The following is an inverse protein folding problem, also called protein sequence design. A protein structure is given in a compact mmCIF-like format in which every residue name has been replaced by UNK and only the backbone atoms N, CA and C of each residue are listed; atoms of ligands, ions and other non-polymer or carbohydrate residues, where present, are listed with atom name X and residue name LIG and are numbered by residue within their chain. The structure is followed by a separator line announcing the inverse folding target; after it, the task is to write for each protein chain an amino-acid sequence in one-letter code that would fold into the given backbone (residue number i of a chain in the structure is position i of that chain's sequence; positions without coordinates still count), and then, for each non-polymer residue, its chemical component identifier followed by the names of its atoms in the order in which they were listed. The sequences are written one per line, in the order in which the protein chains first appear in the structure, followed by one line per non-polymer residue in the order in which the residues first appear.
data_IF_587813602888
#
_entry.id   IF_587813602888
#
_cell.length_a   1.000
_cell.length_b   1.000
_cell.length_c   1.000
_cell.angle_alpha   90.00
_cell.angle_beta   90.00
_cell.angle_gamma   90.00
#
_symmetry.space_group_name_H-M   'P 1'
#
loop_
_entity.id
_entity.type
_entity.pdbx_description
1 polymer ?
#
# COMPACT_ATOMS: atom_id res chain seq x y z
N UNK A 1 23.13 7.02 0.97
CA UNK A 1 23.40 6.71 2.63
C UNK A 1 22.37 6.16 3.07
N UNK A 2 22.27 5.98 4.20
CA UNK A 2 20.94 5.52 4.93
C UNK A 2 20.56 6.45 5.70
N UNK A 3 19.00 6.53 5.94
CA UNK A 3 18.20 7.88 6.37
C UNK A 3 17.34 6.73 8.03
N UNK A 4 17.51 7.50 8.80
CA UNK A 4 16.49 7.11 9.86
C UNK A 4 15.26 7.08 9.59
N UNK A 5 14.07 5.89 9.91
CA UNK A 5 12.87 6.33 9.96
C UNK A 5 12.69 6.19 11.50
N UNK A 6 12.14 7.26 11.74
CA UNK A 6 11.20 7.21 12.99
C UNK A 6 10.19 7.68 13.37
N UNK A 7 9.61 7.40 14.56
CA UNK A 7 8.24 7.71 14.63
C UNK A 7 7.94 8.78 15.68
N UNK A 8 7.44 10.14 15.93
CA UNK A 8 7.34 10.80 16.58
C UNK A 8 6.29 11.65 17.21
N UNK A 9 5.40 11.76 18.27
CA UNK A 9 4.55 12.59 18.47
C UNK A 9 4.64 13.90 18.41
N UNK A 10 4.45 14.97 18.10
CA UNK A 10 4.81 16.88 18.53
C UNK A 10 4.77 17.06 19.98
N UNK A 11 3.89 16.30 21.06
CA UNK A 11 3.39 16.65 22.22
C UNK A 11 4.30 15.78 22.90
N UNK A 12 4.82 14.83 22.89
CA UNK A 12 5.57 13.91 22.99
C UNK A 12 6.93 14.11 22.80
N UNK A 13 7.52 14.77 22.39
CA UNK A 13 9.41 14.70 21.98
C UNK A 13 10.00 14.47 22.70
N UNK A 14 11.04 13.23 22.72
CA UNK A 14 12.38 12.73 23.33
C UNK A 14 13.21 13.95 23.50
N UNK A 15 14.00 14.48 24.29
CA UNK A 15 14.96 15.00 25.25
C UNK A 15 15.94 15.03 23.63
N UNK A 16 16.28 14.38 23.33
CA UNK A 16 17.56 14.04 22.20
C UNK A 16 17.43 12.60 21.03
N UNK A 17 17.76 12.79 19.95
CA UNK A 17 17.30 11.67 18.90
C UNK A 17 18.76 10.91 19.45
N UNK A 18 18.49 9.42 20.20
CA UNK A 18 19.81 8.73 19.97
C UNK A 18 19.83 8.02 18.93
N UNK A 19 20.60 8.29 17.84
CA UNK A 19 20.93 7.42 17.05
C UNK A 19 22.21 6.75 16.29
N UNK A 20 22.46 6.50 15.64
CA UNK A 20 23.53 5.62 15.30
C UNK A 20 24.32 6.21 14.65
N UNK A 21 25.38 6.87 14.84
CA UNK A 21 26.53 7.89 13.63
C UNK A 21 26.37 7.39 12.10
N UNK A 22 26.07 6.57 11.93
CA UNK A 22 25.58 6.02 10.33
C UNK A 22 24.58 6.73 9.82
N UNK A 23 23.63 8.16 10.18
CA UNK A 23 22.61 8.28 9.79
C UNK A 23 23.02 10.04 9.94
N UNK A 24 22.97 10.25 8.64
CA UNK A 24 22.93 12.16 8.52
C UNK A 24 21.75 13.01 8.64
N UNK A 25 20.94 12.14 8.22
CA UNK A 25 19.47 12.29 7.93
C UNK A 25 18.37 11.48 8.66
N UNK A 26 17.24 12.19 8.99
CA UNK A 26 15.63 11.05 9.31
C UNK A 26 14.78 11.45 8.86
N UNK A 27 13.86 10.45 8.33
CA UNK A 27 12.65 10.35 7.63
C UNK A 27 11.65 10.25 8.64
N UNK A 28 10.84 11.31 9.15
CA UNK A 28 9.97 11.53 10.81
C UNK A 28 8.70 11.04 10.35
N UNK A 29 8.04 10.76 10.88
CA UNK A 29 6.61 10.34 11.07
C UNK A 29 6.02 11.23 12.22
N UNK A 30 4.88 12.49 11.61
CA UNK A 30 5.25 13.23 12.71
C UNK A 30 3.39 13.46 12.85
N UNK A 31 3.47 12.97 14.62
CA UNK A 31 2.10 12.56 14.92
C UNK A 31 1.53 14.05 15.78
N UNK A 32 0.35 13.96 15.56
CA UNK A 32 -0.32 14.70 17.07
C UNK A 32 -1.45 13.99 17.45
N UNK A 33 -1.62 14.51 18.84
CA UNK A 33 -2.38 13.29 19.68
C UNK A 33 -2.15 12.05 19.51
N UNK A 34 -1.14 11.56 19.20
CA UNK A 34 -0.78 9.90 18.42
C UNK A 34 -1.58 9.70 17.29
N UNK A 35 -2.04 10.54 16.37
CA UNK A 35 -2.69 10.27 15.14
C UNK A 35 -1.31 10.89 14.28
N UNK A 36 -1.22 9.60 12.96
CA UNK A 36 -0.49 10.17 11.48
C UNK A 36 -0.77 11.59 10.87
N UNK A 37 0.04 12.79 11.05
CA UNK A 37 -0.43 13.91 10.81
C UNK A 37 0.33 14.47 9.49
N UNK A 38 1.88 14.21 9.49
CA UNK A 38 2.49 14.32 8.15
C UNK A 38 3.98 13.55 8.51
N UNK A 39 4.75 14.24 7.28
CA UNK A 39 6.09 13.20 7.71
C UNK A 39 7.10 14.83 7.57
N UNK A 40 8.20 14.55 7.75
CA UNK A 40 9.19 16.06 7.71
C UNK A 40 10.58 14.90 7.46
N UNK A 41 11.44 15.57 6.41
CA UNK A 41 13.10 14.75 6.36
C UNK A 41 13.89 16.38 6.96
N UNK A 42 14.53 15.56 7.78
CA UNK A 42 15.39 16.58 8.65
C UNK A 42 16.55 15.96 8.19
N UNK A 43 17.76 17.12 8.46
CA UNK A 43 19.24 16.32 8.90
C UNK A 43 19.69 16.30 9.97
N UNK A 44 20.77 15.24 10.88
CA UNK A 44 21.16 15.17 11.73
C UNK A 44 22.45 15.12 11.98
N UNK A 45 22.81 16.61 12.44
CA UNK A 45 24.67 16.69 12.81
C UNK A 45 24.63 18.41 12.49
N UNK A 46 23.59 19.34 12.34
CA UNK A 46 24.03 20.58 12.94
C UNK A 46 24.62 21.06 14.18
N UNK A 47 25.41 21.61 13.98
CA UNK A 47 25.86 22.28 15.47
C UNK A 47 25.01 23.34 15.86
N UNK A 48 23.65 23.57 15.28
CA UNK A 48 22.69 24.61 15.63
C UNK A 48 22.14 24.21 16.95
N UNK A 49 22.22 24.14 18.16
CA UNK A 49 21.01 23.84 19.33
C UNK A 49 19.80 23.93 18.96
N UNK A 50 19.24 24.12 17.67
CA UNK A 50 17.51 24.73 17.24
C UNK A 50 16.88 23.25 17.69
N UNK A 51 15.87 23.36 18.72
CA UNK A 51 15.01 22.76 19.33
C UNK A 51 14.63 21.39 18.09
N UNK A 52 14.68 19.88 18.94
CA UNK A 52 14.32 19.23 18.29
C UNK A 52 12.53 19.39 17.43
N UNK A 53 11.72 20.18 18.04
CA UNK A 53 10.58 20.70 17.50
C UNK A 53 10.39 21.67 16.72
N UNK A 54 11.25 22.67 16.97
CA UNK A 54 11.60 23.25 15.37
C UNK A 54 12.39 23.32 14.03
N UNK A 55 12.98 22.36 14.46
CA UNK A 55 13.75 21.35 12.92
C UNK A 55 12.30 21.18 12.51
N UNK A 56 11.47 19.87 13.14
CA UNK A 56 10.18 19.32 12.73
C UNK A 56 9.47 20.42 12.39
N UNK A 57 8.98 21.37 12.88
CA UNK A 57 8.06 22.09 12.63
C UNK A 57 8.20 22.23 11.50
N UNK A 58 9.44 23.34 10.91
CA UNK A 58 9.67 23.74 10.10
C UNK A 58 9.78 22.91 8.26
N UNK A 59 10.40 21.95 8.86
CA UNK A 59 10.21 20.84 7.53
C UNK A 59 8.65 20.31 7.37
N UNK A 60 7.40 20.36 8.42
CA UNK A 60 6.30 19.42 7.91
C UNK A 60 5.50 20.47 7.12
N UNK A 61 4.89 19.48 6.57
CA UNK A 61 4.24 19.60 5.47
C UNK A 61 2.56 20.46 5.64
N UNK A 62 1.76 20.71 4.80
CA UNK A 62 0.04 21.32 5.27
C UNK A 62 -0.53 20.75 5.43
N UNK A 63 -0.67 19.28 5.66
CA UNK A 63 -1.25 18.51 6.24
C UNK A 63 -1.36 18.12 7.63
N UNK A 64 0.10 18.49 8.17
CA UNK A 64 0.35 18.47 9.53
C UNK A 64 -0.06 19.81 10.20
N UNK A 65 0.14 20.64 9.80
CA UNK A 65 -0.15 22.16 10.30
C UNK A 65 -1.12 21.87 10.24
N UNK A 66 -2.63 21.52 9.61
CA UNK A 66 -4.05 21.37 9.30
C UNK A 66 -4.62 20.45 10.77
N UNK A 67 -3.74 19.41 10.74
CA UNK A 67 -4.12 18.42 11.69
C UNK A 67 -3.72 19.14 13.41
N UNK A 68 -2.63 19.85 13.39
CA UNK A 68 -2.14 20.46 14.62
C UNK A 68 -3.19 21.68 14.81
N UNK A 69 -3.51 22.48 14.07
CA UNK A 69 -4.44 23.39 13.86
C UNK A 69 -6.03 23.00 14.49
N UNK A 70 -6.72 21.90 13.95
CA UNK A 70 -7.43 21.46 14.19
C UNK A 70 -7.42 21.13 15.87
N UNK A 71 -6.48 20.25 16.01
CA UNK A 71 -6.28 19.47 17.44
C UNK A 71 -6.36 20.74 18.50
N UNK A 72 -5.28 21.74 18.11
CA UNK A 72 -5.25 22.81 19.47
C UNK A 72 -6.85 23.78 19.69
N UNK A 73 -7.35 24.11 18.28
CA UNK A 73 -8.42 24.87 18.25
C UNK A 73 -9.98 24.16 18.54
N UNK A 74 -9.38 22.62 19.02
CA UNK A 74 -11.02 21.59 19.23
C UNK A 74 -12.02 21.87 17.93
N UNK A 75 -11.08 22.32 16.65
CA UNK A 75 -12.36 21.98 15.59
C UNK A 75 -12.96 21.03 15.27
N UNK A 76 -14.13 20.81 16.08
CA UNK A 76 -14.88 19.89 15.81
C UNK A 76 -14.60 19.20 14.23
N UNK A 77 -13.90 18.37 13.70
CA UNK A 77 -14.18 17.51 12.27
C UNK A 77 -15.83 16.92 12.58
N UNK A 78 -16.40 17.56 11.56
CA UNK A 78 -17.55 16.30 11.59
C UNK A 78 -17.50 14.92 11.90
N UNK A 79 -18.06 14.28 13.08
CA UNK A 79 -17.28 12.90 12.72
C UNK A 79 -18.49 12.33 11.49
N UNK A 80 -17.70 11.52 10.65
CA UNK A 80 -18.81 10.70 9.95
C UNK A 80 -19.89 9.86 11.14
N UNK A 81 -21.06 9.72 10.50
CA UNK A 81 -22.01 8.90 11.67
C UNK A 81 -21.51 8.02 12.02
N UNK A 82 -21.57 7.72 13.60
CA UNK A 82 -20.86 6.29 14.32
C UNK A 82 -20.73 4.70 13.19
N UNK A 83 -19.65 4.74 13.19
CA UNK A 83 -19.78 3.37 11.68
C UNK A 83 -20.92 2.66 12.43
N UNK A 84 -21.37 2.03 11.30
CA UNK A 84 -22.48 1.04 11.81
C UNK A 84 -21.76 -0.15 12.08
N UNK A 85 -22.59 -0.97 13.02
CA UNK A 85 -22.11 -2.23 13.69
C UNK A 85 -21.05 -3.35 12.82
N UNK A 86 -20.08 -2.83 11.37
CA UNK A 86 -19.89 -3.69 10.49
C UNK A 86 -18.81 -4.45 11.04
N UNK A 87 -18.64 -5.75 11.47
CA UNK A 87 -17.69 -6.53 11.93
C UNK A 87 -16.52 -6.50 10.47
N UNK A 88 -15.13 -6.88 11.40
CA UNK A 88 -14.26 -6.97 10.61
C UNK A 88 -13.40 -7.97 10.54
N UNK A 89 -12.66 -8.91 9.52
CA UNK A 89 -12.00 -9.25 9.13
C UNK A 89 -10.36 -8.78 8.70
N UNK A 90 -9.14 -9.16 9.89
CA UNK A 90 -7.90 -8.75 9.17
C UNK A 90 -7.09 -9.80 8.59
N UNK A 91 -6.80 -9.94 7.50
CA UNK A 91 -6.40 -11.14 6.58
C UNK A 91 -5.11 -10.78 6.22
N UNK A 92 -3.81 -11.57 6.47
CA UNK A 92 -2.56 -11.47 6.53
C UNK A 92 -2.31 -12.91 4.80
N UNK A 93 -2.01 -12.47 3.86
CA UNK A 93 -1.29 -14.16 2.62
C UNK A 93 0.01 -14.12 2.66
N UNK A 94 0.50 -15.22 2.93
CA UNK A 94 2.03 -15.08 3.48
C UNK A 94 2.58 -16.73 2.68
N UNK A 95 3.32 -17.38 2.40
CA UNK A 95 4.04 -18.37 2.25
C UNK A 95 5.40 -18.36 2.62
N UNK A 96 6.05 -19.18 3.55
CA UNK A 96 7.36 -19.54 3.89
C UNK A 96 8.07 -18.41 4.15
N UNK A 97 7.45 -17.03 4.92
CA UNK A 97 8.13 -16.33 5.57
C UNK A 97 7.80 -15.47 6.85
N UNK A 98 8.20 -16.78 7.84
CA UNK A 98 7.66 -17.14 9.05
C UNK A 98 8.56 -15.89 10.23
N UNK A 99 9.66 -14.99 10.01
CA UNK A 99 10.34 -14.17 10.44
C UNK A 99 9.54 -12.91 10.09
N UNK A 100 9.06 -12.57 8.74
CA UNK A 100 8.47 -11.37 8.13
C UNK A 100 6.85 -11.58 9.05
N UNK A 101 6.24 -12.58 8.82
CA UNK A 101 4.79 -12.96 9.84
C UNK A 101 5.13 -12.62 10.77
N UNK A 102 5.72 -13.06 11.70
CA UNK A 102 5.76 -12.90 13.11
C UNK A 102 6.28 -11.51 13.79
N UNK A 103 6.71 -10.66 13.42
CA UNK A 103 6.57 -9.31 13.25
C UNK A 103 5.11 -8.85 12.50
N UNK A 104 4.47 -9.16 11.84
CA UNK A 104 3.32 -8.61 11.80
C UNK A 104 2.48 -8.80 12.61
N UNK A 105 2.24 -10.46 12.97
CA UNK A 105 1.55 -10.87 13.98
C UNK A 105 1.45 -10.01 15.60
N UNK A 106 3.14 -9.56 15.50
CA UNK A 106 2.84 -8.34 16.86
C UNK A 106 2.74 -7.25 17.01
N UNK A 107 2.50 -7.26 15.41
CA UNK A 107 1.41 -5.67 15.41
C UNK A 107 0.01 -5.47 15.36
N UNK A 108 -0.44 -6.69 14.35
CA UNK A 108 -1.43 -6.97 14.66
C UNK A 108 -2.17 -7.14 15.76
N UNK A 109 -1.54 -7.62 16.75
CA UNK A 109 -1.39 -8.10 18.43
C UNK A 109 -1.79 -7.26 19.30
N UNK A 110 -0.81 -6.00 19.04
CA UNK A 110 -0.92 -4.86 19.43
C UNK A 110 -1.96 -3.80 19.03
N UNK A 111 -2.93 -4.06 18.20
CA UNK A 111 -3.79 -3.06 18.08
C UNK A 111 -5.09 -3.10 18.79
N UNK A 112 -6.02 -2.50 19.13
CA UNK A 112 -6.44 -2.59 20.18
C UNK A 112 -8.00 -3.39 19.78
N UNK A 113 -8.53 -4.77 20.25
CA UNK A 113 -9.74 -5.74 20.11
C UNK A 113 -11.01 -4.70 20.43
N UNK A 114 -11.36 -4.87 19.19
CA UNK A 114 -12.89 -4.38 18.92
C UNK A 114 -13.42 -5.47 18.44
N UNK A 115 -12.97 -6.81 18.69
CA UNK A 115 -13.14 -7.92 18.28
C UNK A 115 -13.29 -8.66 16.76
N UNK A 116 -12.57 -7.76 16.13
CA UNK A 116 -12.18 -8.14 15.00
C UNK A 116 -11.58 -9.46 14.42
N UNK A 117 -11.86 -10.43 13.73
CA UNK A 117 -11.41 -11.95 13.01
C UNK A 117 -9.84 -11.67 12.57
N UNK A 118 -8.91 -12.08 12.82
CA UNK A 118 -7.73 -12.55 12.27
C UNK A 118 -7.03 -13.53 11.56
N UNK A 119 -7.26 -13.62 10.26
CA UNK A 119 -6.62 -14.99 9.49
C UNK A 119 -5.67 -14.78 9.17
N UNK A 120 -4.82 -15.80 9.15
CA UNK A 120 -3.44 -15.91 8.43
C UNK A 120 -3.78 -17.09 6.90
N UNK A 121 -3.72 -16.98 6.28
CA UNK A 121 -3.66 -17.63 4.87
C UNK A 121 -2.55 -17.88 4.36
N UNK A 122 -2.24 -19.19 4.50
CA UNK A 122 -0.70 -20.00 4.26
C UNK A 122 -0.84 -20.34 2.80
N UNK A 123 0.03 -19.71 2.39
CA UNK A 123 -0.09 -19.88 0.38
C UNK A 123 0.89 -21.20 -0.21
N UNK A 124 0.13 -22.29 -0.50
CA UNK A 124 1.09 -23.19 -1.07
C UNK A 124 2.13 -23.51 -0.33
N UNK A 125 2.37 -23.49 0.82
CA UNK A 125 3.41 -23.53 1.78
C UNK A 125 4.48 -24.98 1.23
N UNK A 126 5.48 -24.71 1.31
CA UNK A 126 6.82 -25.55 1.24
C UNK A 126 7.32 -26.58 2.73
N UNK A 127 6.52 -25.44 3.66
CA UNK A 127 7.12 -26.35 5.22
C UNK A 127 5.60 -26.41 5.78
N UNK A 128 5.73 -26.21 7.58
CA UNK A 128 4.70 -26.25 8.30
C UNK A 128 5.23 -24.99 9.16
N UNK A 129 5.62 -24.27 8.79
CA UNK A 129 6.49 -23.07 9.89
C UNK A 129 5.50 -22.32 9.66
N UNK A 130 4.81 -21.80 8.73
CA UNK A 130 3.66 -20.82 8.78
C UNK A 130 2.53 -21.14 10.44
N UNK A 131 2.17 -23.03 9.98
CA UNK A 131 0.97 -23.89 10.65
C UNK A 131 1.48 -23.09 12.33
N UNK A 132 2.61 -23.55 12.37
CA UNK A 132 3.28 -23.89 13.63
C UNK A 132 3.44 -22.61 14.48
N UNK A 133 4.22 -21.48 13.95
CA UNK A 133 3.69 -20.37 14.40
C UNK A 133 2.45 -19.93 14.50
N UNK A 134 1.61 -19.65 14.07
CA UNK A 134 0.15 -19.28 14.15
C UNK A 134 -0.51 -20.19 14.89
N UNK A 135 -0.29 -21.17 15.35
CA UNK A 135 -0.75 -21.98 16.67
C UNK A 135 -0.42 -21.62 17.79
N UNK A 136 0.47 -20.76 18.41
CA UNK A 136 0.94 -20.49 19.25
C UNK A 136 0.45 -19.22 19.91
N UNK A 137 -0.31 -18.24 18.71
CA UNK A 137 -1.34 -17.09 19.38
C UNK A 137 -2.63 -17.94 18.61
N UNK A 138 -3.78 -17.78 19.93
CA UNK A 138 -5.03 -18.36 20.29
C UNK A 138 -6.03 -17.50 19.23
N UNK A 139 -5.91 -16.11 19.38
CA UNK A 139 -6.62 -15.09 18.76
C UNK A 139 -6.27 -14.78 17.10
N UNK A 140 -5.23 -15.70 16.83
CA UNK A 140 -5.31 -16.14 15.25
C UNK A 140 -6.22 -17.45 14.42
N UNK A 141 -6.48 -17.27 13.28
CA UNK A 141 -7.13 -18.10 12.82
C UNK A 141 -5.81 -18.96 11.50
N UNK A 142 -5.99 -20.27 11.46
CA UNK A 142 -4.65 -20.55 10.28
C UNK A 142 -5.93 -20.70 9.22
N UNK A 143 -5.25 -20.62 7.91
CA UNK A 143 -6.45 -21.32 7.01
C UNK A 143 -5.59 -21.56 5.76
N UNK A 144 -5.18 -22.53 5.33
CA UNK A 144 -4.70 -23.54 4.55
C UNK A 144 -4.47 -22.97 3.10
N UNK A 145 -4.59 -22.16 1.91
CA UNK A 145 -4.89 -22.33 0.62
C UNK A 145 -3.88 -23.43 0.10
N UNK A 146 -4.12 -24.22 -1.01
CA UNK A 146 -3.19 -25.31 -1.73
C UNK A 146 -2.55 -24.75 -3.18
N UNK A 147 -3.41 -23.62 -3.58
CA UNK A 147 -3.21 -23.37 -4.53
C UNK A 147 -1.98 -21.84 -4.77
N UNK A 148 -0.98 -21.92 -5.10
CA UNK A 148 -0.39 -20.56 -5.02
C UNK A 148 -0.55 -19.55 -6.44
N UNK A 149 -0.43 -18.35 -5.28
CA UNK A 149 -0.82 -17.10 -5.73
C UNK A 149 -1.24 -16.04 -4.73
N UNK A 150 -0.76 -15.26 -5.17
CA UNK A 150 -1.33 -14.05 -3.77
C UNK A 150 -2.58 -13.61 -4.22
N UNK A 151 -3.56 -13.04 -5.25
CA UNK A 151 -5.03 -13.68 -5.67
C UNK A 151 -5.93 -14.42 -5.07
N UNK A 152 -4.85 -15.70 -5.22
CA UNK A 152 -5.49 -16.99 -5.28
C UNK A 152 -5.77 -17.02 -3.29
N UNK A 153 -4.77 -16.53 -2.64
CA UNK A 153 -4.57 -16.44 -0.97
C UNK A 153 -5.54 -15.66 -0.12
N UNK A 154 -6.05 -13.80 -0.91
CA UNK A 154 -6.50 -12.79 -0.73
C UNK A 154 -8.30 -13.38 -1.46
N UNK A 155 -8.64 -14.05 -2.56
CA UNK A 155 -9.73 -14.94 -2.46
C UNK A 155 -10.08 -16.21 -1.69
N UNK A 156 -9.33 -17.03 -1.06
CA UNK A 156 -9.22 -17.46 -0.13
C UNK A 156 -10.32 -16.56 0.93
N UNK A 157 -9.14 -15.55 1.41
CA UNK A 157 -9.72 -15.12 2.68
C UNK A 157 -10.98 -14.07 2.96
N UNK A 158 -10.98 -13.97 1.56
CA UNK A 158 -12.98 -13.15 0.87
C UNK A 158 -13.47 -14.67 1.27
N UNK A 159 -13.73 -15.40 0.37
CA UNK A 159 -14.52 -16.61 1.09
C UNK A 159 -14.30 -17.25 2.31
N UNK A 160 -13.57 -17.29 3.47
CA UNK A 160 -13.23 -17.63 5.11
C UNK A 160 -13.61 -16.39 5.81
N UNK A 161 -14.04 -15.07 5.47
CA UNK A 161 -13.93 -13.76 6.24
C UNK A 161 -15.53 -14.02 6.45
N UNK A 162 -15.81 -13.66 8.10
CA UNK A 162 -17.36 -14.00 8.19
C UNK A 162 -17.55 -12.50 8.86
N UNK A 163 -17.53 -11.44 8.26
CA UNK A 163 -17.72 -10.31 8.65
C UNK A 163 -17.89 -9.37 7.32
N UNK A 164 -18.26 -8.13 7.90
CA UNK A 164 -18.67 -7.08 6.60
C UNK A 164 -17.71 -6.81 5.71
N UNK A 165 -16.48 -6.13 6.38
CA UNK A 165 -15.09 -5.52 5.68
C UNK A 165 -14.29 -6.79 5.83
N UNK A 166 -13.47 -6.83 4.97
CA UNK A 166 -12.00 -7.75 4.79
C UNK A 166 -10.90 -6.85 5.23
N UNK A 167 -9.77 -6.49 5.64
CA UNK A 167 -9.17 -5.86 6.13
C UNK A 167 -7.78 -6.47 5.62
N UNK A 168 -6.74 -6.13 4.72
CA UNK A 168 -5.63 -6.68 4.04
C UNK A 168 -4.34 -6.57 4.03
N UNK A 169 -3.83 -6.73 4.95
CA UNK A 169 -2.22 -6.28 4.77
C UNK A 169 -1.00 -7.48 4.75
N UNK A 170 0.06 -7.07 4.33
CA UNK A 170 1.32 -8.25 3.91
C UNK A 170 1.93 -8.52 5.01
N UNK A 171 2.66 -9.62 4.84
CA UNK A 171 3.71 -10.57 5.96
C UNK A 171 4.80 -9.97 6.17
N UNK A 172 5.40 -8.63 5.39
CA UNK A 172 6.25 -7.85 5.96
C UNK A 172 6.10 -6.32 5.94
N UNK A 173 4.65 -6.48 6.36
CA UNK A 173 4.17 -4.99 7.18
C UNK A 173 3.68 -4.87 8.11
N UNK A 174 3.76 -4.42 9.52
CA UNK A 174 3.26 -4.09 10.59
C UNK A 174 1.91 -2.66 10.72
N UNK A 175 1.18 -2.71 10.81
CA UNK A 175 0.09 -2.36 11.27
C UNK A 175 -0.13 -1.08 12.21
N UNK A 176 -0.38 0.10 11.97
CA UNK A 176 -0.52 0.71 13.71
C UNK A 176 -1.43 0.68 14.28
N UNK A 177 -1.15 0.64 15.31
CA UNK A 177 -2.33 0.43 15.98
C UNK A 177 -3.67 1.88 16.20
N UNK A 178 -4.11 2.23 15.53
CA UNK A 178 -5.42 2.83 14.62
C UNK A 178 -5.42 2.52 13.43
N UNK A 179 -5.24 1.49 12.66
CA UNK A 179 -4.80 1.10 11.35
C UNK A 179 -6.57 0.75 11.00
N UNK A 180 -6.98 0.03 11.57
CA UNK A 180 -8.12 -0.96 11.51
C UNK A 180 -9.20 -0.20 11.58
N UNK A 181 -9.74 0.82 12.59
CA UNK A 181 -10.57 1.45 13.13
C UNK A 181 -10.25 2.80 11.76
N UNK A 182 -8.91 3.20 11.63
CA UNK A 182 -9.03 4.20 10.28
C UNK A 182 -10.05 3.83 8.99
N UNK A 183 -9.29 2.24 8.84
CA UNK A 183 -10.17 1.72 7.49
C UNK A 183 -11.43 1.54 7.57
N UNK A 184 -11.78 0.95 8.82
CA UNK A 184 -13.06 0.73 9.06
C UNK A 184 -14.11 2.05 9.03
N UNK A 185 -13.58 2.69 9.38
CA UNK A 185 -14.81 3.62 9.96
C UNK A 185 -15.00 4.69 8.05
N UNK A 186 -14.16 4.47 7.27
CA UNK A 186 -14.76 5.08 5.91
C UNK A 186 -15.87 4.43 4.90
N UNK A 187 -16.10 2.99 5.89
CA UNK A 187 -17.43 2.06 5.39
C UNK A 187 -18.87 2.28 5.56
N UNK A 188 -18.61 3.37 6.77
CA UNK A 188 -20.16 4.35 7.14
C UNK A 188 -20.91 4.93 6.03
N UNK A 189 -20.03 5.42 5.05
CA UNK A 189 -20.79 5.73 3.61
C UNK A 189 -20.54 4.45 2.86
N UNK A 190 -22.06 3.99 2.44
CA UNK A 190 -22.33 2.57 1.70
C UNK A 190 -22.09 2.91 0.46
N UNK A 191 -21.65 4.05 -0.15
CA UNK A 191 -21.17 3.84 -1.36
C UNK A 191 -19.54 3.43 -1.15
N UNK A 192 -18.72 3.26 -0.15
CA UNK A 192 -17.51 2.97 -0.41
C UNK A 192 -17.41 1.65 -0.20
N UNK A 193 -16.75 0.53 -1.24
CA UNK A 193 -16.39 -0.36 -1.32
C UNK A 193 -14.87 -0.95 -0.86
N UNK A 194 -14.00 -0.10 -0.79
CA UNK A 194 -12.50 0.02 -1.04
C UNK A 194 -12.06 1.31 -0.18
N UNK A 195 -11.32 1.00 1.06
CA UNK A 195 -10.59 1.76 1.91
C UNK A 195 -9.08 1.66 1.53
N UNK A 196 -8.22 2.62 1.64
CA UNK A 196 -6.80 2.34 1.74
C UNK A 196 -5.81 3.04 2.55
N UNK A 197 -4.69 3.20 2.78
CA UNK A 197 -3.99 3.71 3.89
C UNK A 197 -2.79 4.49 3.15
N UNK A 198 -1.73 5.31 4.50
CA UNK A 198 -0.75 5.26 4.18
C UNK A 198 0.90 4.55 4.46
N UNK A 199 1.39 4.14 4.04
CA UNK A 199 2.25 2.53 3.88
C UNK A 199 3.54 3.66 3.85
N UNK A 200 4.43 3.37 4.92
CA UNK A 200 5.56 3.74 5.43
C UNK A 200 6.82 2.92 5.29
N UNK A 201 8.09 3.46 4.75
CA UNK A 201 9.38 2.66 4.98
C UNK A 201 9.25 2.29 6.47
N UNK A 202 9.49 0.86 7.06
CA UNK A 202 10.12 0.40 8.00
C UNK A 202 11.25 0.43 8.00
N UNK A 203 12.09 0.50 7.25
CA UNK A 203 13.84 0.91 7.29
C UNK A 203 14.35 1.73 6.02
N UNK A 204 15.16 2.43 5.97
CA UNK A 204 15.74 3.14 4.44
C UNK A 204 17.26 2.89 4.68
N UNK A 205 17.84 1.70 5.24
CA UNK A 205 18.79 1.19 4.94
C UNK A 205 20.11 1.05 3.54
N UNK A 206 18.94 0.82 2.27
CA UNK A 206 19.92 0.70 1.31
C UNK A 206 19.41 1.83 0.31
N UNK A 207 20.36 2.07 -0.68
CA UNK A 207 20.03 3.31 -1.65
C UNK A 207 19.18 2.77 -2.53
N UNK A 208 18.56 1.03 -2.53
CA UNK A 208 17.59 0.74 -3.64
C UNK A 208 15.88 1.36 -2.34
N UNK A 209 15.91 1.00 -1.32
CA UNK A 209 14.59 1.29 -0.37
C UNK A 209 14.24 3.08 -0.16
N UNK A 210 15.58 3.77 -0.48
CA UNK A 210 15.76 4.82 -0.87
C UNK A 210 14.85 5.66 -2.18
N UNK A 211 15.79 5.10 -3.21
CA UNK A 211 15.35 5.39 -4.22
C UNK A 211 13.74 5.04 -4.85
N UNK A 212 12.81 3.66 -4.03
CA UNK A 212 11.51 3.30 -4.39
C UNK A 212 10.82 4.49 -3.77
N UNK A 213 11.77 4.38 -1.76
CA UNK A 213 10.38 5.82 -1.24
C UNK A 213 10.68 7.30 -2.39
N UNK A 214 11.67 7.39 -2.93
CA UNK A 214 11.83 8.57 -3.67
C UNK A 214 11.03 8.81 -4.76
N UNK A 215 10.83 7.68 -6.00
CA UNK A 215 10.40 7.87 -7.11
C UNK A 215 8.98 6.78 -7.48
N UNK A 216 8.39 6.20 -6.28
CA UNK A 216 7.53 4.60 -6.39
C UNK A 216 7.07 4.28 -4.95
N UNK A 217 7.25 5.39 -4.03
CA UNK A 217 7.06 4.89 -2.86
C UNK A 217 4.89 5.15 -2.95
N UNK A 218 4.45 4.25 -1.66
CA UNK A 218 3.03 3.95 -1.62
C UNK A 218 2.35 5.15 -0.66
N UNK A 219 3.02 6.02 -0.16
CA UNK A 219 2.60 7.58 0.57
C UNK A 219 1.58 8.33 -0.70
N UNK A 220 0.41 8.46 -0.41
CA UNK A 220 -0.62 9.25 -0.50
C UNK A 220 -0.06 10.79 -0.37
N UNK A 221 0.88 11.55 0.84
CA UNK A 221 0.47 12.29 2.00
C UNK A 221 -0.27 12.34 2.94
N UNK A 222 -0.34 13.04 3.77
CA UNK A 222 -1.36 12.83 4.93
C UNK A 222 -2.66 13.62 5.14
N UNK A 223 -3.32 13.78 3.30
CA UNK A 223 -4.70 14.32 3.95
C UNK A 223 -5.36 12.99 3.33
N UNK A 224 -7.09 13.22 3.46
CA UNK A 224 -7.77 12.10 3.03
C UNK A 224 -8.30 12.37 1.69
N UNK A 225 -8.13 10.98 1.04
CA UNK A 225 -8.72 11.99 -1.22
C UNK A 225 -9.95 10.43 -1.15
N UNK A 226 -11.01 10.90 -1.35
CA UNK A 226 -12.46 10.42 -2.02
C UNK A 226 -12.03 10.06 -3.28
N UNK A 227 -12.20 9.01 -3.77
CA UNK A 227 -12.04 8.52 -5.25
C UNK A 227 -13.14 8.34 -5.74
N UNK A 228 -13.78 8.35 -6.80
CA UNK A 228 -14.89 8.52 -7.55
C UNK A 228 -14.56 8.22 -9.02
N UNK A 229 -15.61 8.12 -10.17
CA UNK A 229 -15.35 7.38 -11.23
C UNK A 229 -15.71 8.87 -12.12
N UNK A 230 -16.11 10.19 -11.26
CA UNK A 230 -15.99 11.70 -11.63
C UNK A 230 -14.88 12.02 -11.49
N UNK A 231 -13.79 11.82 -10.85
CA UNK A 231 -12.71 12.52 -9.79
C UNK A 231 -11.57 11.65 -10.58
N UNK A 232 -11.93 10.96 -11.01
CA UNK A 232 -10.54 9.66 -11.75
C UNK A 232 -11.03 9.16 -12.49
N UNK A 233 -10.29 8.79 -13.70
CA UNK A 233 -10.64 7.71 -14.57
C UNK A 233 -10.37 6.31 -13.40
N UNK A 234 -11.03 5.33 -14.04
CA UNK A 234 -11.09 4.01 -13.25
C UNK A 234 -10.28 3.07 -13.09
N UNK A 235 -9.66 3.46 -14.70
CA UNK A 235 -8.03 2.80 -15.14
C UNK A 235 -7.14 3.23 -14.24
N UNK A 236 -7.01 4.34 -13.44
CA UNK A 236 -5.88 4.81 -12.66
C UNK A 236 -6.24 4.04 -11.29
N UNK A 237 -6.96 3.02 -10.96
CA UNK A 237 -7.47 2.61 -9.80
C UNK A 237 -6.00 2.39 -8.84
N UNK A 238 -4.93 2.21 -9.29
CA UNK A 238 -3.65 2.48 -8.45
C UNK A 238 -3.25 3.64 -7.75
N UNK A 239 -3.84 4.60 -8.05
CA UNK A 239 -3.54 6.02 -7.37
C UNK A 239 -4.21 5.56 -6.48
N UNK A 240 -5.40 4.91 -5.89
CA UNK A 240 -6.02 5.14 -4.62
C UNK A 240 -5.19 4.05 -3.44
N UNK A 241 -4.29 3.89 -3.85
CA UNK A 241 -3.33 2.85 -2.95
C UNK A 241 -2.80 1.83 -3.15
N UNK A 242 -2.30 0.67 -2.23
CA UNK A 242 -2.25 -0.83 -2.65
C UNK A 242 -2.32 -1.41 -1.63
N UNK A 243 -2.25 -2.95 -2.63
CA UNK A 243 -2.81 -3.89 -1.91
C UNK A 243 -2.61 -4.65 -0.20
N UNK A 244 -1.07 -4.07 0.10
CA UNK A 244 -0.70 -4.00 1.26
C UNK A 244 -1.37 -2.97 2.44
N UNK A 245 -2.42 -2.51 2.25
CA UNK A 245 -2.66 -1.30 2.81
C UNK A 245 -4.16 -0.83 2.25
N UNK A 246 -5.35 -2.18 2.22
CA UNK A 246 -6.21 -1.94 1.71
C UNK A 246 -7.61 -2.40 2.76
N UNK A 247 -8.62 -1.86 2.71
CA UNK A 247 -9.54 -2.76 3.19
C UNK A 247 -11.32 -2.53 2.22
N UNK A 248 -11.18 -4.10 2.13
CA UNK A 248 -12.63 -4.36 1.29
C UNK A 248 -13.90 -4.51 1.91
N UNK A 249 -15.07 -4.02 1.07
CA UNK A 249 -16.46 -4.43 1.61
C UNK A 249 -16.87 -6.25 1.04
N UNK A 250 -17.18 -6.70 1.58
CA UNK A 250 -17.07 -8.26 1.87
C UNK A 250 -18.38 -8.11 0.52
N UNK A 251 -19.60 -7.26 0.22
CA UNK A 251 -20.24 -7.45 -1.09
C UNK A 251 -19.59 -6.64 -2.27
N UNK A 252 -17.86 -6.53 -2.04
CA UNK A 252 -17.15 -6.60 -3.59
C UNK A 252 -17.14 -7.81 -4.55
N UNK A 253 -17.22 -8.89 -4.00
CA UNK A 253 -17.03 -9.73 -4.89
C UNK A 253 -18.07 -10.40 -5.31
N UNK A 254 -19.48 -9.75 -5.04
CA UNK A 254 -21.02 -10.35 -5.43
C UNK A 254 -21.44 -8.74 -6.71
N UNK A 255 -20.47 -7.81 -6.58
CA UNK A 255 -20.74 -6.37 -7.20
C UNK A 255 -19.85 -6.53 -8.39
N UNK A 256 -18.56 -6.72 -8.04
CA UNK A 256 -17.78 -6.24 -9.15
C UNK A 256 -16.98 -7.76 -9.67
N UNK A 257 -16.99 -8.49 -8.65
CA UNK A 257 -16.37 -9.86 -8.95
C UNK A 257 -14.71 -10.28 -7.53
N UNK A 258 -14.52 -11.32 -7.76
CA UNK A 258 -12.99 -11.51 -6.48
C UNK A 258 -11.74 -10.95 -7.56
N UNK A 259 -10.95 -11.27 -6.48
CA UNK A 259 -9.26 -10.55 -6.97
C UNK A 259 -9.45 -11.30 -8.87
N UNK A 260 -8.65 -11.20 -9.98
CA UNK A 260 -8.63 -12.06 -10.93
C UNK A 260 -7.15 -12.51 -10.81
N UNK A 261 -7.12 -13.72 -11.00
CA UNK A 261 -6.03 -14.11 -10.19
C UNK A 261 -5.33 -14.75 -11.34
N UNK A 262 -5.04 -14.21 -12.80
CA UNK A 262 -4.11 -14.13 -13.56
C UNK A 262 -3.67 -12.68 -13.73
N UNK A 263 -4.07 -11.89 -12.84
CA UNK A 263 -3.14 -10.70 -12.47
C UNK A 263 -2.21 -11.19 -11.11
N UNK A 264 -1.86 -11.91 -10.98
CA UNK A 264 -1.65 -12.30 -9.28
C UNK A 264 -0.07 -12.44 -9.96
N UNK A 265 0.72 -11.81 -8.62
CA UNK A 265 2.08 -11.31 -8.18
C UNK A 265 3.24 -13.06 -8.85
N UNK A 266 2.02 -14.24 -8.96
CA UNK A 266 2.93 -15.10 -9.71
C UNK A 266 3.10 -15.49 -10.79
N UNK A 267 2.14 -14.89 -10.86
CA UNK A 267 1.83 -15.30 -12.66
C UNK A 267 2.81 -14.30 -13.40
N UNK A 268 2.95 -14.41 -15.05
CA UNK A 268 3.71 -13.62 -16.10
C UNK A 268 3.20 -11.95 -15.30
N UNK A 269 2.51 -11.73 -15.12
CA UNK A 269 1.87 -10.65 -15.41
C UNK A 269 2.53 -9.78 -13.26
N UNK A 270 3.41 -10.47 -12.51
CA UNK A 270 3.79 -9.81 -11.74
C UNK A 270 3.71 -9.46 -10.70
N UNK A 271 2.11 -8.36 -11.14
CA UNK A 271 1.26 -7.95 -9.90
C UNK A 271 0.04 -7.67 -10.49
N UNK A 272 -0.86 -6.76 -10.39
CA UNK A 272 -1.60 -5.93 -10.57
C UNK A 272 -3.63 -6.68 -10.44
N UNK A 273 -3.21 -7.30 -9.24
CA UNK A 273 -5.18 -7.85 -8.16
C UNK A 273 -5.36 -6.55 -8.22
N UNK A 274 -5.13 -5.69 -7.29
CA UNK A 274 -5.13 -4.49 -6.26
C UNK A 274 -6.04 -3.48 -7.30
N UNK A 275 -4.62 -3.24 -8.13
CA UNK A 275 -5.19 -1.91 -9.28
C UNK A 275 -6.10 -2.50 -10.11
N UNK A 276 -6.18 -3.74 -10.46
CA UNK A 276 -7.67 -4.03 -10.89
C UNK A 276 -9.08 -4.15 -10.57
N UNK A 277 -8.58 -4.58 -9.17
CA UNK A 277 -9.90 -4.21 -8.05
C UNK A 277 -10.17 -3.23 -7.82
N UNK A 278 -9.51 -1.97 -7.59
CA UNK A 278 -9.81 -0.78 -7.79
C UNK A 278 -10.41 -0.26 -8.77
N UNK A 279 -9.96 -0.31 -10.01
CA UNK A 279 -10.29 -0.19 -11.63
C UNK A 279 -12.05 -0.59 -11.48
N UNK A 280 -11.77 -1.81 -11.22
CA UNK A 280 -13.65 -2.39 -11.04
C UNK A 280 -14.59 -1.94 -10.06
N UNK A 281 -14.12 -1.31 -8.90
CA UNK A 281 -14.84 -0.75 -8.36
C UNK A 281 -15.23 0.94 -8.96
N UNK A 282 -14.83 1.17 -8.93
CA UNK A 282 -14.45 2.84 -9.98
C UNK A 282 -15.54 2.46 -10.85
N UNK A 283 -15.27 1.87 -12.10
CA UNK A 283 -15.87 1.39 -13.52
C UNK A 283 -17.57 0.99 -12.84
N UNK A 284 -17.74 0.79 -11.30
CA UNK A 284 -19.03 0.04 -11.01
C UNK A 284 -19.83 1.60 -10.72
N UNK A 285 -19.11 2.46 -10.45
CA UNK A 285 -19.51 3.44 -9.69
C UNK A 285 -19.35 3.86 -8.34
N UNK A 286 -19.09 2.70 -7.67
CA UNK A 286 -18.38 3.04 -6.02
C UNK A 286 -16.93 4.01 -5.82
N UNK A 287 -16.96 3.83 -4.76
CA UNK A 287 -15.84 4.84 -3.94
C UNK A 287 -14.62 3.94 -3.40
N UNK A 288 -13.31 4.48 -3.59
CA UNK A 288 -12.29 4.21 -2.93
C UNK A 288 -11.83 5.47 -1.82
N UNK A 289 -11.58 5.37 -0.80
CA UNK A 289 -11.18 6.15 0.32
C UNK A 289 -9.75 5.94 0.96
N UNK A 290 -8.62 6.94 0.33
CA UNK A 290 -7.39 6.59 0.97
C UNK A 290 -7.25 7.41 2.19
N UNK A 291 -7.36 6.86 3.37
CA UNK A 291 -7.29 7.51 4.79
C UNK A 291 -5.69 7.47 5.30
N UNK A 292 -5.15 8.93 5.22
CA UNK A 292 -4.01 8.52 5.89
C UNK A 292 -3.41 8.42 7.68
N UNK A 293 -4.66 8.18 8.30
CA UNK A 293 -4.76 7.80 9.64
C UNK A 293 -4.65 6.05 9.57
N UNK A 294 -5.45 5.33 8.52
CA UNK A 294 -4.85 4.24 8.43
C UNK A 294 -3.08 3.97 8.16
N UNK A 295 -2.33 4.04 8.91
CA UNK A 295 -1.05 3.99 8.66
C UNK A 295 -0.24 2.10 8.64
N UNK A 296 0.18 2.18 7.70
CA UNK A 296 1.41 0.64 8.45
C UNK A 296 2.69 0.74 7.56
N UNK A 297 3.65 0.16 8.34
CA UNK A 297 5.18 0.17 8.16
C UNK A 297 5.59 -0.93 7.08
N UNK A 298 6.19 -0.72 6.01
CA UNK A 298 6.32 -1.73 5.19
C UNK A 298 8.04 -2.10 4.85
N UNK A 299 8.16 -3.06 4.39
CA UNK A 299 9.55 -3.64 4.28
C UNK A 299 10.08 -3.66 3.33
N UNK A 300 10.57 -2.52 2.18
CA UNK A 300 11.26 -1.71 1.02
C UNK A 300 12.61 -2.91 0.60
N UNK A 301 12.36 -3.59 -0.91
CA UNK A 301 13.32 -4.19 -0.99
C UNK A 301 14.63 -3.92 -0.95
N UNK A 302 15.75 -4.60 -0.86
CA UNK A 302 16.96 -4.38 -0.31
C UNK A 302 18.19 -3.97 -1.39
N UNK A 303 17.86 -4.70 -2.04
CA UNK A 303 18.85 -4.42 -3.79
C UNK A 303 18.40 -4.04 -4.89
N UNK A 304 19.47 -3.35 -5.85
CA UNK A 304 18.66 -2.52 -6.80
C UNK A 304 18.10 -3.58 -7.52
N UNK A 305 18.24 -4.89 -7.75
CA UNK A 305 18.14 -5.93 -8.49
C UNK A 305 16.55 -6.20 -8.57
N UNK A 306 16.64 -6.10 -7.01
CA UNK A 306 14.72 -6.84 -6.35
C UNK A 306 13.99 -4.86 -6.79
N UNK A 307 14.55 -4.31 -7.05
CA UNK A 307 13.67 -3.01 -6.99
C UNK A 307 13.48 -2.73 -8.77
N UNK A 308 14.53 -3.25 -9.28
CA UNK A 308 14.74 -2.86 -10.84
C UNK A 308 13.21 -3.93 -10.99
N UNK A 309 13.09 -5.39 -10.77
CA UNK A 309 12.78 -6.55 -10.82
C UNK A 309 10.99 -5.88 -10.50
N UNK A 310 10.88 -5.36 -9.29
CA UNK A 310 9.51 -4.95 -8.80
C UNK A 310 8.73 -3.67 -9.88
N UNK A 311 9.78 -2.64 -10.09
CA UNK A 311 9.05 -1.81 -10.51
C UNK A 311 9.11 -2.18 -12.66
N UNK A 312 9.77 -3.08 -12.78
CA UNK A 312 9.13 -3.78 -13.96
C UNK A 312 8.47 -4.35 -14.05
N UNK A 313 7.69 -5.16 -13.11
CA UNK A 313 6.52 -6.41 -13.00
C UNK A 313 5.38 -5.28 -12.49
N UNK A 314 5.72 -4.08 -11.99
CA UNK A 314 4.45 -2.79 -12.01
C UNK A 314 3.94 -2.43 -13.35
N UNK A 315 4.84 -2.94 -14.61
CA UNK A 315 4.42 -1.66 -15.64
C UNK A 315 3.70 -2.79 -16.67
N UNK A 316 4.37 -4.03 -16.23
CA UNK A 316 3.64 -5.56 -16.57
C UNK A 316 2.74 -5.39 -16.36
N UNK A 317 2.39 -5.19 -15.22
CA UNK A 317 0.75 -5.45 -14.73
C UNK A 317 -0.23 -3.82 -14.82
N UNK A 318 -0.03 -2.78 -14.95
CA UNK A 318 -0.05 -1.68 -15.42
C UNK A 318 -0.56 -2.07 -16.48
N UNK A 319 -0.15 -2.10 -17.83
CA UNK A 319 -0.43 -2.76 -18.90
C UNK A 319 -1.07 -4.01 -19.07
N UNK A 320 -1.01 -5.02 -18.23
CA UNK A 320 -1.89 -6.35 -17.89
C UNK A 320 -3.38 -5.77 -18.34
N UNK A 321 -3.32 -4.70 -16.85
CA UNK A 321 -4.94 -4.45 -16.54
C UNK A 321 -5.78 -3.33 -17.31
N UNK A 322 -4.25 -2.95 -17.90
CA UNK A 322 -5.31 -1.95 -19.35
C UNK A 322 -6.01 -3.10 -20.13
N UNK A 323 -5.06 -4.46 -20.91
CA UNK A 323 -5.45 -5.57 -21.81
C UNK A 323 -6.42 -5.93 -21.86
N UNK A 324 -6.80 -6.39 -19.85
CA UNK A 324 -7.63 -6.96 -19.39
C UNK A 324 -9.10 -6.22 -19.83
N UNK A 325 -8.99 -4.82 -19.38
CA UNK A 325 -10.44 -3.72 -19.78
C UNK A 325 -10.75 -3.57 -21.07
N UNK A 326 -9.59 -3.91 -21.73
CA UNK A 326 -10.08 -3.61 -23.05
C UNK A 326 -10.45 -5.20 -24.10
N UNK A 327 -9.66 -6.07 -24.13
CA UNK A 327 -9.94 -7.38 -24.59
C UNK A 327 -11.18 -8.01 -24.07
N UNK A 328 -11.41 -8.02 -22.69
CA UNK A 328 -12.65 -8.52 -22.17
C UNK A 328 -13.64 -7.83 -21.36
N UNK A 329 -13.68 -6.24 -20.95
CA UNK A 329 -14.44 -5.60 -20.86
C UNK A 329 -15.01 -4.89 -21.60
N UNK A 330 -14.18 -4.69 -23.23
CA UNK A 330 -14.67 -3.75 -23.99
C UNK A 330 -14.29 -2.15 -23.74
N UNK A 331 -13.19 -2.11 -22.71
CA UNK A 331 -13.43 -0.37 -22.00
C UNK A 331 -12.34 -0.32 -23.46
N UNK A 332 -12.42 0.73 -24.51
CA UNK A 332 -12.21 1.11 -25.49
C UNK A 332 -10.98 2.65 -24.90
N UNK A 333 -11.94 3.08 -23.70
CA UNK A 333 -10.64 4.19 -23.20
C UNK A 333 -9.32 3.26 -22.94
N UNK A 334 -9.45 2.35 -22.45
CA UNK A 334 -8.03 1.87 -22.18
C UNK A 334 -6.67 2.01 -23.07
N UNK A 335 -7.08 2.23 -24.48
CA UNK A 335 -6.50 2.79 -25.64
C UNK A 335 -5.88 4.08 -25.39
N UNK A 336 -6.48 4.92 -25.06
CA UNK A 336 -5.88 6.09 -25.16
C UNK A 336 -5.45 5.93 -23.60
N UNK A 337 -5.94 5.51 -22.97
CA UNK A 337 -4.65 5.60 -21.14
C UNK A 337 -3.07 4.88 -21.99
N UNK A 338 -3.28 3.81 -22.45
CA UNK A 338 -2.14 3.23 -23.00
C UNK A 338 -1.00 3.93 -23.65
N UNK A 339 -1.65 4.94 -24.91
CA UNK A 339 -1.18 5.66 -25.75
C UNK A 339 -0.26 6.64 -24.54
N UNK A 340 -1.37 7.06 -23.82
CA UNK A 340 -0.54 8.45 -22.95
C UNK A 340 0.77 7.82 -22.32
N UNK A 341 0.36 6.68 -21.53
CA UNK A 341 1.43 6.03 -20.62
C UNK A 341 2.64 5.87 -21.68
N UNK A 342 2.73 5.49 -22.86
CA UNK A 342 3.20 5.19 -23.97
C UNK A 342 3.97 6.47 -24.50
N UNK A 343 3.33 7.35 -24.44
CA UNK A 343 3.90 8.99 -24.76
C UNK A 343 5.09 9.42 -23.51
N UNK A 344 4.24 9.60 -22.11
CA UNK A 344 5.18 9.51 -21.29
C UNK A 344 6.34 8.48 -20.99
N UNK A 345 6.64 7.41 -20.87
CA UNK A 345 7.45 6.53 -21.18
C UNK A 345 8.74 6.59 -22.10
N UNK A 346 7.95 6.86 -23.10
CA UNK A 346 8.78 7.26 -24.80
C UNK A 346 9.61 8.34 -24.23
N UNK A 347 8.77 9.89 -23.41
CA UNK A 347 9.86 11.30 -23.28
C UNK A 347 10.94 11.25 -22.13
N UNK A 348 10.54 10.05 -20.96
CA UNK A 348 11.02 10.33 -20.21
C UNK A 348 12.60 9.13 -20.58
N UNK A 349 12.75 8.11 -21.30
CA UNK A 349 13.23 7.50 -21.96
C UNK A 349 14.05 8.47 -22.79
N UNK A 350 14.04 9.10 -23.78
CA UNK A 350 14.22 10.42 -24.54
C UNK A 350 14.94 10.87 -23.58
N UNK A 351 14.70 11.73 -22.47
CA UNK A 351 15.36 13.17 -21.01
C UNK A 351 16.22 11.59 -20.67
N UNK A 352 16.15 10.77 -20.42
CA UNK A 352 17.36 9.71 -19.73
C UNK A 352 18.63 9.26 -20.88
N UNK A 353 18.40 9.21 -22.34
CA UNK A 353 19.54 9.10 -22.78
C UNK A 353 20.10 10.03 -23.04
N UNK A 354 19.34 11.56 -23.21
CA UNK A 354 19.92 12.98 -23.53
C UNK A 354 20.71 13.44 -21.96
N UNK A 355 20.70 12.30 -20.93
CA UNK A 355 20.83 12.86 -19.80
C UNK A 355 20.71 13.81 -18.89
N UNK A 356 19.39 14.16 -19.29
CA UNK A 356 18.73 15.52 -19.14
C UNK A 356 18.66 15.69 -17.00
N UNK A 357 19.19 16.76 -16.44
CA UNK A 357 18.74 16.64 -15.02
C UNK A 357 17.30 16.57 -15.02
N UNK A 358 17.49 15.48 -13.66
CA UNK A 358 16.42 15.13 -13.12
C UNK A 358 15.39 14.06 -13.87
N UNK A 359 16.16 13.50 -14.96
CA UNK A 359 16.38 12.20 -15.55
C UNK A 359 16.20 10.90 -14.67
N UNK A 360 15.42 9.80 -14.31
CA UNK A 360 15.67 8.56 -14.57
C UNK A 360 16.90 7.54 -15.22
N UNK A 361 17.57 6.91 -14.38
CA UNK A 361 18.35 6.56 -14.90
C UNK A 361 18.51 5.50 -16.14
N UNK A 362 18.77 5.73 -16.92
CA UNK A 362 18.78 4.76 -18.49
C UNK A 362 18.35 3.61 -18.19
N UNK A 363 18.81 2.43 -17.99
CA UNK A 363 18.81 1.22 -17.88
C UNK A 363 17.28 0.92 -17.05
N UNK A 364 16.57 2.09 -15.85
CA UNK A 364 15.32 1.84 -15.50
C UNK A 364 14.44 2.52 -16.26
N UNK A 365 14.44 3.58 -16.75
CA UNK A 365 13.64 4.20 -18.11
C UNK A 365 13.09 2.89 -19.60
N UNK A 366 14.57 2.47 -19.71
CA UNK A 366 14.56 1.15 -20.91
C UNK A 366 13.57 -0.32 -19.83
N UNK A 367 13.83 -0.63 -18.69
CA UNK A 367 13.09 -1.45 -18.18
C UNK A 367 11.40 -1.24 -18.31
N UNK A 368 11.11 0.14 -18.21
CA UNK A 368 9.45 0.34 -17.84
C UNK A 368 8.91 0.38 -19.18
N UNK A 369 9.41 0.43 -20.17
CA UNK A 369 9.21 0.80 -21.26
C UNK A 369 8.82 -0.80 -22.10
N UNK A 370 9.69 -1.70 -21.90
CA UNK A 370 9.71 -3.58 -22.04
C UNK A 370 9.16 -3.89 -20.81
N UNK A 371 8.35 -3.30 -19.63
CA UNK A 371 7.47 -4.26 -18.59
C UNK A 371 6.07 -3.76 -19.25
N UNK A 372 6.12 -2.54 -19.54
CA UNK A 372 4.72 -2.35 -20.37
C UNK A 372 4.27 -2.67 -21.97
N UNK A 373 5.18 -2.99 -22.65
CA UNK A 373 5.17 -3.81 -23.71
C UNK A 373 4.76 -5.55 -23.74
N UNK A 374 5.43 -5.78 -22.52
CA UNK A 374 4.90 -7.03 -22.75
C UNK A 374 3.51 -7.69 -21.70
N UNK A 375 3.00 -6.66 -20.68
CA UNK A 375 1.15 -7.10 -20.01
C UNK A 375 0.74 -7.67 -20.62
N UNK A 376 0.27 -6.85 -22.32
CA UNK A 376 -0.49 -7.45 -23.07
C UNK A 376 -0.30 -9.50 -23.31
N UNK A 377 0.76 -9.47 -23.38
CA UNK A 377 0.60 -11.26 -23.95
C UNK A 377 0.88 -11.80 -22.57
N UNK A 378 1.35 -11.33 -21.38
CA UNK A 378 1.59 -11.63 -20.32
C UNK A 378 0.08 -12.35 -19.71
N UNK A 379 -0.70 -11.41 -19.84
CA UNK A 379 -1.84 -11.67 -19.25
C UNK A 379 -3.14 -12.83 -19.64
N UNK A 380 -2.42 -12.40 -21.52
CA UNK A 380 -3.33 -13.71 -22.13
C UNK A 380 -2.49 -14.97 -22.02
N UNK A 381 -1.38 -15.27 -21.85
CA UNK A 381 -0.65 -16.20 -20.88
C UNK A 381 -0.78 -16.72 -19.67
N UNK A 382 -1.24 -15.60 -19.04
CA UNK A 382 -1.75 -16.15 -17.34
C UNK A 382 -2.80 -16.74 -17.57
N UNK A 383 -3.98 -15.94 -18.15
CA UNK A 383 -5.23 -16.56 -18.54
C UNK A 383 -5.38 -17.81 -19.16
N UNK A 384 -4.57 -17.93 -20.03
CA UNK A 384 -4.69 -19.56 -21.05
C UNK A 384 -3.95 -20.31 -20.13
N UNK A 385 -3.37 -20.30 -19.10
CA UNK A 385 -2.47 -21.05 -18.03
C UNK A 385 -3.70 -21.80 -17.24
N UNK A 386 -5.12 -21.36 -17.05
CA UNK A 386 -6.03 -21.38 -16.09
C UNK A 386 -7.44 -21.93 -16.91
N UNK A 387 -7.39 -21.96 -18.20
CA UNK A 387 -8.22 -22.36 -19.09
C UNK A 387 -8.37 -23.75 -19.36
#
# INVERSE_FOLDING_TARGET
MAIAVLDLDIDRLPPALNLAAKYERALVLLRVAGRPAGQALISLGTDDPDDLQKRLLRAADSAFWEAWLRDRLRVAVPQDPPPPSLTTTVAVCTRDRTEDLERCIAALLAMPDDGQEIIIVDNAPATQGTRELVARFPRLRYVLEERPGLDVARNRALREARTDIVAFTDDDAAPDPLWLRALAGNFADPLVLAATGSTMPMELESDAQIAFQSYGGFLRGFKRIVYDPFSQSPLLGWHAGAGVNMALRRSVVDLVGSFDEALDAGTATQAGGDSDMFRRILAAGYRIVYDPEALNWHRHRRSQAELTRQLYGYEVAGSAVLCKALLYERDLSSLTEFLRWLRRELGGFARAALRRPGAAPLPLAASRLRGGAAGPGAYITARRGRA
#
